data_IF_035960275133
#
_entry.id   IF_035960275133
#
_cell.length_a   1.000
_cell.length_b   1.000
_cell.length_c   1.000
_cell.angle_alpha   90.00
_cell.angle_beta   90.00
_cell.angle_gamma   90.00
#
_symmetry.space_group_name_H-M   'P 1'
#
loop_
_entity.id
_entity.type
_entity.pdbx_description
1 polymer ?
#
# COMPACT_ATOMS: atom_id res chain seq x y z
N UNK A 1 -18.14 9.57 26.22
CA UNK A 1 -16.55 9.79 26.12
C UNK A 1 -15.86 8.53 25.19
N UNK A 2 -16.36 7.21 25.08
CA UNK A 2 -15.82 6.51 24.36
C UNK A 2 -15.83 6.49 22.63
N UNK A 3 -17.03 7.05 22.39
CA UNK A 3 -17.42 7.39 21.09
C UNK A 3 -16.31 7.98 20.45
N UNK A 4 -16.39 9.50 21.39
CA UNK A 4 -15.30 10.17 20.52
C UNK A 4 -13.74 9.93 20.52
N UNK A 5 -13.48 8.81 21.10
CA UNK A 5 -12.32 8.08 21.24
C UNK A 5 -12.03 7.69 19.62
N UNK A 6 -13.42 6.83 19.56
CA UNK A 6 -13.44 6.00 18.20
C UNK A 6 -13.22 7.03 16.69
N UNK A 7 -14.14 8.24 17.16
CA UNK A 7 -14.32 9.14 15.90
C UNK A 7 -12.76 9.53 15.99
N UNK A 8 -11.37 9.50 17.29
CA UNK A 8 -10.36 9.89 16.92
C UNK A 8 -9.24 9.23 16.09
N UNK A 9 -9.47 7.81 16.81
CA UNK A 9 -9.07 6.82 16.29
C UNK A 9 -8.80 6.63 14.84
N UNK A 10 -10.68 6.64 14.37
CA UNK A 10 -10.54 7.13 12.99
C UNK A 10 -10.14 7.70 11.88
N UNK A 11 -10.36 9.04 12.64
CA UNK A 11 -9.82 10.64 12.19
C UNK A 11 -8.16 10.67 12.07
N UNK A 12 -7.69 9.67 12.97
CA UNK A 12 -5.85 9.26 12.93
C UNK A 12 -5.36 8.57 12.19
N UNK A 13 -6.20 7.67 11.68
CA UNK A 13 -5.99 6.32 10.50
C UNK A 13 -6.16 7.25 9.37
N UNK A 14 -7.28 7.86 9.00
CA UNK A 14 -7.95 8.30 7.96
C UNK A 14 -6.70 9.42 7.41
N UNK A 15 -6.21 10.38 8.74
CA UNK A 15 -5.40 11.05 8.15
C UNK A 15 -3.87 10.73 7.69
N UNK A 16 -3.30 9.05 8.37
CA UNK A 16 -2.11 8.88 7.73
C UNK A 16 -2.85 8.24 6.43
N UNK A 17 -3.43 7.49 6.21
CA UNK A 17 -4.00 6.63 4.67
C UNK A 17 -4.24 7.95 3.54
N UNK A 18 -4.77 8.91 3.99
CA UNK A 18 -5.31 10.28 2.80
C UNK A 18 -3.72 11.12 2.99
N UNK A 19 -2.63 11.03 3.72
CA UNK A 19 -1.71 11.58 4.10
C UNK A 19 -2.76 13.42 4.10
N UNK A 20 -3.55 13.55 4.71
CA UNK A 20 -4.37 15.17 4.78
C UNK A 20 -3.72 15.55 6.04
N UNK A 21 -3.38 17.04 5.98
CA UNK A 21 -3.09 17.54 7.16
C UNK A 21 -4.47 17.62 8.09
N UNK A 22 -3.85 18.29 9.47
CA UNK A 22 -4.76 18.30 10.60
C UNK A 22 -6.23 19.29 9.96
N UNK A 23 -5.84 20.64 9.81
CA UNK A 23 -7.04 21.72 9.18
C UNK A 23 -7.68 21.62 8.11
N UNK A 24 -7.11 20.43 6.79
CA UNK A 24 -8.27 20.27 5.76
C UNK A 24 -8.73 18.51 6.04
N UNK A 25 -8.41 17.84 7.06
CA UNK A 25 -9.33 16.46 7.77
C UNK A 25 -10.52 16.65 8.06
N UNK A 26 -10.14 18.01 9.37
CA UNK A 26 -11.23 18.55 9.72
C UNK A 26 -12.53 19.01 9.25
N UNK A 27 -12.18 19.10 7.79
CA UNK A 27 -13.36 20.03 6.97
C UNK A 27 -13.67 19.19 5.98
N UNK A 28 -13.38 17.63 6.20
CA UNK A 28 -14.22 16.94 5.14
C UNK A 28 -15.51 16.77 5.64
N UNK A 29 -15.99 16.47 4.44
CA UNK A 29 -17.42 16.93 4.82
C UNK A 29 -18.26 15.14 4.62
N UNK A 30 -19.27 15.01 5.13
CA UNK A 30 -19.81 13.66 5.02
C UNK A 30 -20.74 13.20 3.67
N UNK A 31 -21.50 14.08 3.25
CA UNK A 31 -21.82 13.85 1.77
C UNK A 31 -20.41 13.34 0.79
N UNK A 32 -19.38 14.48 0.77
CA UNK A 32 -18.18 13.31 0.10
C UNK A 32 -18.06 12.40 0.43
N UNK A 33 -17.20 12.29 1.80
CA UNK A 33 -17.13 10.39 2.42
C UNK A 33 -18.16 9.34 1.73
N UNK A 34 -19.69 9.75 1.56
CA UNK A 34 -20.64 8.71 1.73
C UNK A 34 -20.47 8.47 0.07
N UNK A 35 -20.49 9.45 -0.62
CA UNK A 35 -20.02 9.32 -1.96
C UNK A 35 -18.73 8.40 -2.42
N UNK A 36 -18.02 8.55 -1.48
CA UNK A 36 -16.48 7.73 -2.18
C UNK A 36 -16.43 6.37 -1.29
N UNK A 37 -17.20 6.22 0.11
CA UNK A 37 -17.71 5.09 0.17
C UNK A 37 -18.52 4.31 -0.66
N UNK A 38 -19.46 4.76 -1.36
CA UNK A 38 -20.89 3.80 -1.72
C UNK A 38 -20.08 3.81 -3.24
N UNK A 39 -19.33 4.89 -4.17
CA UNK A 39 -19.12 4.41 -5.07
C UNK A 39 -17.44 3.67 -5.39
N UNK A 40 -17.43 3.39 -6.93
CA UNK A 40 -16.11 2.38 -6.89
C UNK A 40 -15.63 3.06 -7.63
N UNK A 41 -15.85 4.28 -8.23
CA UNK A 41 -14.98 4.94 -9.33
C UNK A 41 -14.58 6.32 -8.50
N UNK A 42 -15.25 7.14 -7.72
CA UNK A 42 -14.47 8.38 -6.60
C UNK A 42 -14.00 7.68 -5.59
N UNK A 43 -12.56 7.64 -5.82
CA UNK A 43 -11.81 7.38 -4.65
C UNK A 43 -10.66 8.19 -4.00
N UNK A 44 -11.05 10.09 -3.99
CA UNK A 44 -11.09 10.81 -3.57
C UNK A 44 -11.77 11.51 -2.61
N UNK A 45 -11.30 11.98 -1.34
CA UNK A 45 -11.77 12.65 -0.34
C UNK A 45 -11.33 13.89 -0.53
N UNK A 46 -12.46 14.93 -0.39
CA UNK A 46 -11.95 16.46 -0.33
C UNK A 46 -12.75 17.78 0.17
N UNK A 47 -11.52 18.60 0.41
CA UNK A 47 -11.59 19.69 1.71
C UNK A 47 -11.69 21.04 0.81
N UNK A 48 -12.09 22.13 1.32
CA UNK A 48 -12.26 23.08 1.08
C UNK A 48 -11.32 24.16 1.54
N UNK A 49 -10.57 25.17 0.90
CA UNK A 49 -9.28 25.65 2.01
C UNK A 49 -10.18 27.23 1.61
N UNK A 50 -10.72 27.84 2.72
CA UNK A 50 -10.80 28.72 3.00
C UNK A 50 -10.20 29.66 2.51
N UNK A 51 -8.80 30.03 3.40
CA UNK A 51 -7.65 30.71 3.03
C UNK A 51 -7.18 30.56 2.14
N UNK A 52 -7.40 30.08 0.96
CA UNK A 52 -6.48 30.11 -0.57
C UNK A 52 -7.58 29.85 -1.53
N UNK A 53 -8.85 31.09 -1.02
CA UNK A 53 -9.71 31.70 -1.95
C UNK A 53 -10.76 30.17 -2.34
N UNK A 54 -10.69 29.34 -1.41
CA UNK A 54 -11.95 28.36 -1.41
C UNK A 54 -11.34 27.50 -2.57
N UNK A 55 -9.77 27.29 -2.43
CA UNK A 55 -9.66 26.22 -3.42
C UNK A 55 -10.15 24.91 -3.07
N UNK A 56 -10.37 24.22 -3.64
CA UNK A 56 -10.66 22.15 -3.80
C UNK A 56 -9.53 21.24 -3.76
N UNK A 57 -9.49 20.42 -3.02
CA UNK A 57 -8.20 19.76 -2.53
C UNK A 57 -8.73 18.14 -2.47
N UNK A 58 -8.34 17.50 -3.57
CA UNK A 58 -8.87 15.84 -3.33
C UNK A 58 -7.34 15.42 -2.04
N UNK A 59 -8.00 14.38 -2.12
CA UNK A 59 -7.08 13.42 -1.25
C UNK A 59 -7.00 11.97 -1.59
N UNK A 60 -6.63 11.30 -2.28
CA UNK A 60 -6.59 9.92 -2.93
C UNK A 60 -6.40 8.73 -1.47
N UNK A 61 -7.52 8.16 -1.77
CA UNK A 61 -7.51 6.94 -1.12
C UNK A 61 -8.03 5.38 -1.08
N UNK A 62 -6.81 4.68 -1.59
CA UNK A 62 -6.45 3.34 -1.56
C UNK A 62 -7.52 2.57 -1.24
N UNK A 63 -8.15 1.20 -1.80
CA UNK A 63 -8.83 0.11 -1.39
C UNK A 63 -9.17 0.11 -0.07
N UNK A 64 -7.08 -0.39 0.71
CA UNK A 64 -8.08 -0.39 2.34
C UNK A 64 -8.39 0.15 2.95
N UNK A 65 -7.89 1.96 2.58
CA UNK A 65 -8.09 3.03 3.27
C UNK A 65 -9.99 2.94 3.08
N UNK A 66 -10.89 2.53 1.68
CA UNK A 66 -12.22 2.89 1.40
C UNK A 66 -12.99 1.80 2.40
N UNK A 67 -11.93 0.72 2.68
CA UNK A 67 -12.43 -0.55 3.95
C UNK A 67 -12.96 0.24 5.35
N UNK A 68 -11.65 1.12 5.55
CA UNK A 68 -11.98 1.73 6.98
C UNK A 68 -12.76 3.06 6.79
N UNK A 69 -12.70 3.99 5.88
CA UNK A 69 -13.96 4.70 5.93
C UNK A 69 -15.36 4.24 5.72
N UNK A 70 -15.23 3.18 5.09
CA UNK A 70 -16.83 2.61 5.17
C UNK A 70 -17.14 1.81 6.64
N UNK A 71 -16.23 1.26 7.56
CA UNK A 71 -16.52 0.96 8.79
C UNK A 71 -16.75 2.14 9.70
N UNK A 72 -15.91 4.02 9.45
CA UNK A 72 -16.07 4.65 10.17
C UNK A 72 -17.77 5.41 9.81
N UNK A 73 -18.18 5.41 8.81
CA UNK A 73 -19.23 5.54 7.90
C UNK A 73 -20.43 5.14 8.97
N UNK A 74 -20.50 3.84 8.73
CA UNK A 74 -21.57 3.06 9.60
C UNK A 74 -21.43 3.27 11.15
N UNK A 75 -20.45 3.31 11.49
CA UNK A 75 -20.24 3.76 12.83
C UNK A 75 -20.43 5.44 13.04
N UNK A 76 -20.60 6.37 12.24
CA UNK A 76 -20.75 7.48 12.65
C UNK A 76 -22.47 7.37 12.32
N UNK A 77 -23.37 6.83 11.60
CA UNK A 77 -24.58 6.91 11.82
C UNK A 77 -25.53 6.49 12.32
N UNK A 78 -24.63 5.23 12.64
CA UNK A 78 -25.83 4.81 14.00
C UNK A 78 -25.13 4.99 15.03
N UNK A 79 -23.97 6.14 15.53
CA UNK A 79 -23.81 7.26 16.61
C UNK A 79 -24.61 8.56 16.57
N UNK A 80 -25.08 8.95 15.62
CA UNK A 80 -25.55 9.97 15.87
C UNK A 80 -27.26 9.69 15.31
N UNK A 81 -27.71 8.62 14.90
CA UNK A 81 -29.01 8.54 15.20
C UNK A 81 -29.85 9.35 14.43
N UNK A 82 -29.92 9.87 13.19
CA UNK A 82 -30.68 10.68 12.33
C UNK A 82 -30.26 11.80 12.46
N UNK A 83 -29.31 11.95 13.89
CA UNK A 83 -28.57 13.33 13.65
C UNK A 83 -28.18 14.30 12.64
N UNK A 84 -28.12 15.35 12.28
CA UNK A 84 -27.32 16.28 10.98
C UNK A 84 -25.93 16.91 11.80
N UNK A 85 -25.05 15.96 10.97
CA UNK A 85 -23.87 16.53 11.01
C UNK A 85 -23.42 17.05 9.79
N UNK A 86 -22.31 18.43 9.20
CA UNK A 86 -21.87 18.18 8.25
C UNK A 86 -20.63 17.46 7.58
N UNK A 87 -19.79 17.78 9.08
CA UNK A 87 -18.55 16.78 8.75
C UNK A 87 -18.23 15.54 9.45
N UNK A 88 -17.76 14.92 8.50
CA UNK A 88 -16.74 13.58 8.27
C UNK A 88 -16.57 13.74 10.06
N UNK A 89 -15.65 14.11 10.84
CA UNK A 89 -15.50 14.09 11.60
C UNK A 89 -15.70 14.98 12.40
N UNK A 90 -16.31 14.79 13.95
CA UNK A 90 -16.65 15.80 14.22
C UNK A 90 -17.12 15.27 16.07
N UNK A 91 -16.62 16.46 16.93
CA UNK A 91 -17.08 16.24 18.81
C UNK A 91 -18.49 16.69 19.11
N UNK A 92 -19.16 16.44 19.72
CA UNK A 92 -20.46 16.31 19.86
C UNK A 92 -20.65 16.17 21.84
N UNK A 93 -19.58 16.50 22.43
CA UNK A 93 -18.87 16.47 23.47
C UNK A 93 -18.44 17.94 23.80
N UNK A 94 -19.13 18.74 24.54
CA UNK A 94 -18.61 20.08 25.36
C UNK A 94 -17.52 19.97 26.67
N UNK A 95 -17.03 21.25 26.86
CA UNK A 95 -16.25 21.47 27.73
C UNK A 95 -16.43 21.03 29.26
N UNK A 96 -18.01 20.85 29.67
CA UNK A 96 -18.88 20.11 30.54
C UNK A 96 -18.50 18.48 30.40
N UNK A 97 -18.45 18.16 29.53
CA UNK A 97 -18.17 16.45 29.41
C UNK A 97 -19.97 16.11 28.87
N UNK A 98 -20.73 17.41 28.90
CA UNK A 98 -22.13 17.13 28.23
C UNK A 98 -21.99 16.39 26.59
N UNK A 99 -23.32 16.41 26.16
CA UNK A 99 -23.56 15.94 24.75
C UNK A 99 -23.94 17.82 24.64
N UNK A 100 -23.21 18.03 23.20
CA UNK A 100 -24.07 19.34 22.61
C UNK A 100 -24.10 18.82 21.29
N UNK A 101 -24.29 20.08 20.41
CA UNK A 101 -24.18 19.94 19.01
C UNK A 101 -23.41 19.65 18.35
N UNK A 102 -22.86 18.49 17.30
CA UNK A 102 -21.78 17.96 16.61
C UNK A 102 -20.74 19.38 15.94
N UNK A 103 -19.91 19.68 16.38
CA UNK A 103 -19.09 20.37 15.73
C UNK A 103 -17.33 20.07 15.08
N UNK A 104 -17.11 20.52 14.24
CA UNK A 104 -15.95 20.01 13.50
C UNK A 104 -14.66 19.43 14.15
N UNK A 105 -13.93 18.34 14.10
CA UNK A 105 -13.48 18.08 15.19
C UNK A 105 -11.76 18.98 15.55
N UNK A 106 -11.24 19.39 16.31
CA UNK A 106 -10.49 19.80 16.85
C UNK A 106 -8.61 19.80 16.37
N UNK A 107 -8.13 20.09 15.41
CA UNK A 107 -6.85 20.12 14.64
C UNK A 107 -6.17 19.43 15.95
N UNK A 108 -6.27 20.00 17.18
CA UNK A 108 -5.30 18.98 18.17
C UNK A 108 -5.40 17.15 18.31
N UNK A 109 -6.40 16.73 17.96
CA UNK A 109 -7.43 15.69 18.07
C UNK A 109 -6.16 14.05 18.01
N UNK A 110 -5.31 13.88 17.21
CA UNK A 110 -3.89 13.21 17.32
C UNK A 110 -3.11 13.54 18.79
N UNK A 111 -2.98 14.75 18.95
CA UNK A 111 -2.46 15.01 20.67
C UNK A 111 -3.18 14.47 21.83
N UNK A 112 -4.56 15.06 21.53
CA UNK A 112 -5.50 14.40 22.83
C UNK A 112 -5.71 13.01 22.88
N UNK A 113 -5.64 12.59 21.63
CA UNK A 113 -5.81 10.61 21.76
C UNK A 113 -4.88 10.18 22.21
N UNK A 114 -3.24 10.52 21.57
CA UNK A 114 -2.30 9.97 22.20
C UNK A 114 -1.91 10.53 23.83
N UNK A 115 -2.47 11.51 24.41
CA UNK A 115 -2.20 11.76 25.62
C UNK A 115 -3.56 10.36 26.62
N UNK A 116 -4.46 10.32 25.54
CA UNK A 116 -5.10 9.39 26.31
C UNK A 116 -5.25 7.84 26.19
N UNK A 117 -4.43 7.56 25.17
CA UNK A 117 -3.29 5.95 24.88
C UNK A 117 -2.69 5.72 25.43
N UNK A 118 -1.90 6.54 26.17
CA UNK A 118 -0.52 6.55 26.24
C UNK A 118 -0.35 6.15 27.82
N UNK A 119 0.27 5.15 28.41
CA UNK A 119 0.83 4.88 29.65
C UNK A 119 -0.84 3.73 30.37
N UNK A 120 -1.84 3.74 29.31
CA UNK A 120 -3.10 3.16 29.76
C UNK A 120 -2.83 1.90 28.48
N UNK A 121 -3.16 1.88 27.15
CA UNK A 121 -3.11 1.07 26.20
C UNK A 121 -1.92 1.34 25.38
N UNK A 122 -0.78 2.34 25.23
CA UNK A 122 0.26 2.18 24.17
C UNK A 122 1.56 3.05 25.64
N UNK A 123 2.58 1.82 25.20
CA UNK A 123 3.49 1.96 25.90
C UNK A 123 4.41 3.16 26.19
N UNK A 124 4.57 4.19 27.22
CA UNK A 124 5.19 5.20 26.82
C UNK A 124 6.17 5.59 26.18
N UNK A 125 7.15 5.16 25.96
CA UNK A 125 8.34 4.97 25.37
C UNK A 125 7.80 5.01 23.52
N UNK A 126 6.73 4.95 23.14
CA UNK A 126 6.75 4.56 22.03
C UNK A 126 6.35 6.15 21.26
N UNK A 127 7.09 6.40 20.05
CA UNK A 127 6.71 7.86 19.58
C UNK A 127 5.94 7.75 18.75
N UNK A 128 5.20 8.95 19.10
CA UNK A 128 3.61 8.82 18.30
C UNK A 128 4.38 9.47 16.52
N UNK A 129 4.02 8.92 15.82
CA UNK A 129 3.58 9.13 14.18
C UNK A 129 2.51 10.53 13.77
N UNK A 130 3.28 11.65 13.72
CA UNK A 130 2.87 12.82 13.47
C UNK A 130 2.34 12.93 11.84
N UNK A 131 1.34 13.66 11.88
CA UNK A 131 0.86 13.48 10.61
C UNK A 131 2.01 14.06 9.45
N UNK A 132 2.92 15.32 9.90
CA UNK A 132 4.43 15.46 8.99
C UNK A 132 5.01 13.88 8.71
N UNK A 133 5.33 13.32 9.82
CA UNK A 133 5.96 12.02 9.59
C UNK A 133 5.50 11.00 8.54
N UNK A 134 3.95 10.51 8.80
CA UNK A 134 3.28 9.64 7.91
C UNK A 134 3.53 10.46 6.42
N UNK A 135 3.41 11.94 6.03
CA UNK A 135 3.10 12.66 5.04
C UNK A 135 4.81 12.18 4.22
N UNK A 136 5.60 12.34 5.08
CA UNK A 136 7.54 12.18 5.09
C UNK A 136 7.28 10.77 4.34
N UNK A 137 6.59 9.85 5.37
CA UNK A 137 7.08 8.52 4.73
C UNK A 137 6.37 8.03 3.27
N UNK A 138 4.78 8.43 2.96
CA UNK A 138 4.10 8.20 1.84
C UNK A 138 5.01 8.73 0.79
N UNK A 139 5.43 10.19 0.94
CA UNK A 139 6.44 10.68 -0.02
C UNK A 139 7.32 9.82 -0.68
N UNK A 140 8.26 9.59 0.75
CA UNK A 140 9.58 8.09 0.25
C UNK A 140 9.15 7.38 -0.19
N UNK A 141 7.75 6.59 0.09
CA UNK A 141 7.50 5.39 -0.71
C UNK A 141 6.87 5.85 -2.20
N UNK A 142 5.95 6.53 -2.77
CA UNK A 142 6.27 6.90 -4.09
C UNK A 142 7.02 7.13 -4.59
N UNK A 143 7.74 7.80 -3.89
CA UNK A 143 9.37 8.10 -4.90
C UNK A 143 10.22 6.81 -5.37
N UNK A 144 9.98 5.50 -3.93
CA UNK A 144 10.97 4.72 -4.20
C UNK A 144 10.33 3.79 -5.08
N UNK A 145 9.20 3.75 -5.23
CA UNK A 145 8.21 2.21 -6.12
C UNK A 145 7.84 3.47 -7.62
N UNK A 146 8.43 4.70 -7.71
CA UNK A 146 9.33 4.93 -8.96
C UNK A 146 7.68 5.94 -9.86
N UNK A 147 6.96 6.50 -8.56
CA UNK A 147 6.06 7.66 -9.15
C UNK A 147 6.43 8.91 -9.45
N UNK A 148 6.14 9.94 -10.45
CA UNK A 148 6.24 10.81 -10.67
C UNK A 148 6.59 11.57 -9.93
N UNK A 149 7.17 12.39 -9.63
CA UNK A 149 7.44 13.47 -8.30
C UNK A 149 6.30 14.76 -8.68
N UNK A 150 5.76 14.75 -9.90
CA UNK A 150 4.49 15.67 -10.11
C UNK A 150 3.40 15.20 -9.37
N UNK A 151 2.86 13.51 -10.00
CA UNK A 151 1.94 12.60 -9.12
C UNK A 151 2.31 12.61 -7.60
N UNK A 152 3.59 12.91 -7.00
CA UNK A 152 3.62 12.28 -5.70
C UNK A 152 3.33 13.93 -4.74
N UNK A 153 3.25 14.87 -5.90
CA UNK A 153 3.38 16.62 -5.42
C UNK A 153 1.48 16.20 -5.07
N UNK A 154 0.95 16.15 -6.20
CA UNK A 154 -0.30 16.02 -6.54
C UNK A 154 -1.25 15.02 -5.36
N UNK A 155 -0.87 13.94 -5.10
CA UNK A 155 -1.88 12.97 -4.63
C UNK A 155 -0.83 13.59 -2.50
N UNK A 156 -0.96 14.09 -2.57
CA UNK A 156 -0.12 15.14 -1.04
C UNK A 156 -0.28 16.43 -0.83
N UNK A 157 -0.88 17.14 -2.21
CA UNK A 157 -1.29 18.73 -2.10
C UNK A 157 -0.73 19.78 -1.65
N UNK A 158 0.93 19.69 -2.31
CA UNK A 158 2.01 20.10 -1.70
C UNK A 158 2.57 21.14 -3.35
N UNK A 159 3.27 22.50 -3.71
CA UNK A 159 4.23 22.88 -5.01
C UNK A 159 5.25 21.56 -5.18
N UNK A 160 5.52 21.90 -6.54
CA UNK A 160 6.46 21.45 -6.89
C UNK A 160 7.94 22.08 -5.93
N UNK A 161 7.96 23.24 -5.65
CA UNK A 161 8.85 24.08 -5.04
C UNK A 161 8.90 23.81 -3.86
N UNK A 162 8.22 23.25 -2.69
CA UNK A 162 8.00 22.99 -1.47
C UNK A 162 8.57 21.25 -1.24
N UNK A 163 8.11 20.65 -2.25
CA UNK A 163 9.16 19.42 -2.31
C UNK A 163 10.66 19.14 -2.13
N UNK A 164 11.18 20.13 -2.74
CA UNK A 164 13.03 20.37 -2.67
C UNK A 164 13.18 21.20 -1.46
N UNK A 165 13.13 22.04 -0.62
CA UNK A 165 13.30 22.71 0.72
C UNK A 165 12.94 22.08 1.77
N UNK A 166 11.27 21.37 2.00
CA UNK A 166 11.10 20.98 3.35
C UNK A 166 11.64 19.62 3.42
N UNK A 167 12.36 19.25 2.39
CA UNK A 167 12.62 17.33 2.52
C UNK A 167 14.16 17.54 2.52
N UNK A 168 14.87 18.30 1.90
CA UNK A 168 16.12 18.02 2.07
C UNK A 168 17.24 18.19 4.01
N UNK A 169 15.91 18.79 4.65
CA UNK A 169 16.92 18.78 5.92
C UNK A 169 16.34 17.21 6.80
N UNK A 170 17.74 16.63 7.29
CA UNK A 170 17.34 14.75 7.81
C UNK A 170 17.28 15.01 9.12
N UNK A 171 15.56 15.57 9.30
CA UNK A 171 15.43 14.30 10.55
C UNK A 171 14.72 13.19 10.81
N UNK A 172 15.54 12.17 9.36
CA UNK A 172 15.15 11.17 8.93
C UNK A 172 16.27 9.99 8.63
N UNK A 173 17.60 10.91 9.12
CA UNK A 173 18.53 9.60 9.25
C UNK A 173 18.37 7.90 9.78
N UNK A 174 17.89 7.70 10.80
CA UNK A 174 16.97 6.19 11.13
C UNK A 174 16.43 5.69 9.80
N UNK A 175 14.94 6.67 9.16
CA UNK A 175 13.99 6.48 8.79
C UNK A 175 14.40 6.11 7.28
N UNK A 176 15.28 6.81 6.56
CA UNK A 176 15.84 6.86 5.46
C UNK A 176 16.54 5.88 5.20
N UNK A 177 17.77 5.31 6.40
CA UNK A 177 18.54 4.33 6.77
C UNK A 177 18.08 3.08 6.47
N UNK A 178 17.28 2.95 7.16
CA UNK A 178 16.06 1.21 7.47
C UNK A 178 15.29 1.34 6.12
N UNK A 179 14.66 2.03 5.33
CA UNK A 179 14.12 1.92 3.92
C UNK A 179 15.46 1.87 2.84
N UNK A 180 16.41 2.59 3.23
CA UNK A 180 17.05 2.57 2.10
C UNK A 180 18.24 0.72 2.43
N UNK A 181 17.82 0.96 3.82
CA UNK A 181 18.50 -0.87 3.73
C UNK A 181 17.73 -1.64 3.49
N UNK A 182 16.56 -1.43 3.36
CA UNK A 182 15.34 -2.49 2.92
C UNK A 182 15.52 -2.65 1.10
N UNK A 183 15.42 -1.08 0.62
CA UNK A 183 15.47 -1.45 -0.60
C UNK A 183 16.68 -1.51 -1.28
N UNK A 184 17.51 -0.98 -0.40
CA UNK A 184 18.59 -1.77 -0.95
C UNK A 184 19.37 -2.82 -0.90
N UNK A 185 18.39 -3.45 -0.23
CA UNK A 185 18.69 -5.28 0.10
C UNK A 185 18.03 -5.96 -1.55
N UNK A 186 16.68 -5.08 -1.30
CA UNK A 186 15.87 -5.69 -2.69
C UNK A 186 16.14 -5.14 -3.94
N UNK A 187 17.36 -3.99 -4.29
CA UNK A 187 17.79 -3.41 -5.62
C UNK A 187 19.12 -4.30 -5.96
N UNK A 188 20.14 -4.56 -4.47
CA UNK A 188 21.22 -5.25 -4.79
C UNK A 188 20.90 -7.23 -4.91
N UNK A 189 19.64 -7.26 -4.17
CA UNK A 189 19.73 -8.73 -5.21
C UNK A 189 18.87 -8.52 -6.54
N UNK A 190 17.64 -7.76 -7.13
CA UNK A 190 17.28 -7.46 -8.03
C UNK A 190 18.23 -7.24 -9.12
N UNK A 191 19.24 -6.83 -8.70
CA UNK A 191 20.88 -6.99 -10.13
C UNK A 191 20.97 -8.36 -9.67
N UNK A 192 21.41 -8.87 -8.70
CA UNK A 192 21.67 -10.09 -8.69
C UNK A 192 20.95 -11.28 -9.24
N UNK A 193 19.39 -11.07 -9.49
CA UNK A 193 19.16 -12.17 -10.49
C UNK A 193 19.74 -12.14 -11.60
N UNK A 194 19.82 -13.20 -12.35
CA UNK A 194 20.25 -14.07 -13.78
C UNK A 194 19.12 -13.54 -14.34
N UNK A 195 19.49 -13.07 -15.24
CA UNK A 195 19.01 -12.44 -16.41
C UNK A 195 19.45 -12.28 -17.90
N UNK A 196 18.65 -13.60 -18.61
CA UNK A 196 19.46 -14.55 -19.99
C UNK A 196 17.92 -13.43 -20.76
N UNK A 197 19.06 -13.25 -21.84
CA UNK A 197 18.01 -13.64 -23.91
C UNK A 197 18.54 -14.87 -24.17
N UNK A 198 19.15 -15.65 -23.69
CA UNK A 198 19.48 -17.10 -24.55
C UNK A 198 18.40 -18.24 -23.74
N UNK A 199 17.80 -18.99 -24.89
CA UNK A 199 17.78 -20.31 -24.43
C UNK A 199 19.00 -21.21 -23.79
N UNK A 200 18.97 -21.20 -22.21
CA UNK A 200 19.98 -22.01 -21.71
C UNK A 200 18.86 -23.47 -22.03
N UNK A 201 19.49 -24.18 -22.60
CA UNK A 201 18.94 -25.74 -22.53
C UNK A 201 18.91 -26.37 -21.56
N UNK A 202 19.82 -26.57 -20.57
CA UNK A 202 20.25 -26.81 -19.52
C UNK A 202 19.52 -26.40 -18.17
N UNK A 203 18.05 -24.97 -18.64
CA UNK A 203 17.57 -24.39 -17.22
C UNK A 203 16.44 -25.24 -17.16
N UNK A 204 15.63 -25.64 -16.17
CA UNK A 204 14.57 -26.46 -16.08
C UNK A 204 13.64 -25.05 -15.65
N UNK A 205 12.47 -25.23 -16.56
CA UNK A 205 11.44 -24.52 -16.55
C UNK A 205 10.07 -24.46 -15.27
N UNK A 206 10.30 -23.39 -14.50
CA UNK A 206 9.31 -23.16 -13.54
C UNK A 206 8.10 -22.50 -13.90
N UNK A 207 7.56 -22.49 -12.54
CA UNK A 207 6.27 -21.34 -12.25
C UNK A 207 6.40 -20.16 -12.69
N UNK A 208 7.56 -19.84 -12.32
CA UNK A 208 7.63 -18.36 -12.00
C UNK A 208 9.00 -17.87 -12.90
N UNK A 209 9.85 -18.93 -13.71
CA UNK A 209 10.68 -18.25 -14.13
C UNK A 209 11.37 -19.67 -14.66
N UNK A 210 12.44 -19.49 -14.56
CA UNK A 210 13.52 -20.84 -14.65
C UNK A 210 14.52 -21.36 -13.60
N UNK A 211 14.87 -22.33 -13.51
CA UNK A 211 16.38 -22.58 -12.58
C UNK A 211 17.41 -23.63 -12.79
N UNK A 212 18.32 -22.81 -12.22
CA UNK A 212 19.73 -23.35 -13.16
C UNK A 212 20.33 -24.96 -11.95
N UNK A 213 19.45 -25.48 -10.69
CA UNK A 213 19.89 -26.03 -10.25
C UNK A 213 18.61 -26.90 -9.58
N UNK A 214 16.74 -27.60 -10.22
CA UNK A 214 16.32 -27.76 -9.47
C UNK A 214 16.38 -29.35 -8.96
N UNK A 215 16.09 -28.48 -7.65
CA UNK A 215 15.67 -30.08 -6.54
C UNK A 215 16.64 -29.94 -5.04
N UNK A 216 17.37 -28.76 -5.43
CA UNK A 216 18.54 -28.19 -4.26
C UNK A 216 18.09 -26.62 -3.66
N UNK A 217 16.82 -26.15 -3.40
CA UNK A 217 16.95 -24.84 -2.90
C UNK A 217 17.17 -24.15 -2.04
N UNK A 218 18.14 -23.95 -2.47
CA UNK A 218 19.35 -22.59 -1.93
C UNK A 218 18.79 -21.46 -1.45
N UNK A 219 18.44 -20.49 -0.33
CA UNK A 219 18.15 -19.51 -0.26
C UNK A 219 19.30 -18.44 -0.07
N UNK A 220 18.99 -17.21 -0.65
CA UNK A 220 19.89 -16.18 -0.67
C UNK A 220 20.08 -15.75 0.08
N UNK A 221 18.98 -15.47 1.56
CA UNK A 221 19.38 -15.01 2.76
C UNK A 221 19.07 -15.67 4.01
N UNK A 222 19.41 -15.45 4.99
CA UNK A 222 20.02 -16.08 6.25
C UNK A 222 18.21 -16.35 6.27
N UNK A 223 17.32 -15.23 6.41
CA UNK A 223 16.00 -15.52 6.68
C UNK A 223 15.21 -14.98 5.88
N UNK A 224 14.75 -15.53 4.80
CA UNK A 224 13.98 -15.39 3.87
C UNK A 224 12.40 -14.95 4.30
N UNK A 225 11.60 -14.12 3.70
CA UNK A 225 10.14 -14.09 4.01
C UNK A 225 9.70 -15.38 3.87
N UNK A 226 9.88 -15.69 2.66
CA UNK A 226 9.50 -17.12 1.91
C UNK A 226 10.38 -17.92 1.54
N UNK A 227 10.57 -19.15 2.43
CA UNK A 227 11.52 -20.04 1.73
C UNK A 227 11.35 -20.67 0.83
N UNK A 228 12.80 -20.93 0.06
CA UNK A 228 12.78 -21.61 -1.19
C UNK A 228 11.80 -23.22 -1.34
N UNK A 229 11.13 -23.68 -1.88
CA UNK A 229 10.78 -24.59 -1.57
C UNK A 229 10.30 -25.42 -3.55
N UNK A 230 10.93 -26.29 -4.36
CA UNK A 230 10.96 -26.34 -5.58
C UNK A 230 9.65 -26.81 -5.45
N UNK A 231 8.72 -27.64 -4.70
CA UNK A 231 7.81 -28.01 -4.87
C UNK A 231 6.51 -26.76 -5.00
N UNK A 232 6.44 -25.93 -4.43
CA UNK A 232 5.62 -24.62 -3.75
C UNK A 232 5.44 -23.44 -4.76
N UNK A 233 6.90 -23.22 -5.04
CA UNK A 233 7.52 -22.42 -5.98
C UNK A 233 7.25 -20.74 -5.34
N UNK A 234 6.41 -20.36 -4.83
CA UNK A 234 6.60 -19.27 -3.90
C UNK A 234 7.56 -18.00 -3.41
N UNK A 235 8.55 -19.14 -2.74
CA UNK A 235 9.54 -18.90 -2.71
C UNK A 235 10.88 -19.22 -4.05
N UNK A 236 10.23 -19.16 -5.00
CA UNK A 236 12.07 -19.26 -6.04
C UNK A 236 12.34 -17.97 -6.46
N UNK A 237 11.78 -16.73 -6.18
CA UNK A 237 12.55 -15.06 -6.25
C UNK A 237 13.43 -14.96 -5.37
N UNK A 238 13.28 -15.83 -4.08
CA UNK A 238 14.25 -15.81 -3.15
C UNK A 238 15.23 -16.84 -3.09
N UNK A 239 15.66 -17.89 -4.23
CA UNK A 239 16.17 -18.28 -4.64
C UNK A 239 17.63 -18.04 -4.93
N UNK A 240 18.85 -18.68 -5.07
CA UNK A 240 20.30 -18.57 -5.58
C UNK A 240 20.38 -18.51 -7.04
N UNK A 241 19.36 -19.83 -7.30
CA UNK A 241 19.37 -20.70 -8.37
C UNK A 241 18.07 -20.39 -9.26
N UNK A 242 17.15 -19.07 -9.08
CA UNK A 242 16.39 -18.23 -9.95
C UNK A 242 17.01 -17.67 -10.81
N UNK A 243 16.74 -18.04 -11.86
CA UNK A 243 16.77 -17.41 -13.44
C UNK A 243 15.58 -16.73 -14.16
N UNK A 244 15.56 -15.53 -14.53
CA UNK A 244 14.76 -14.92 -15.28
C UNK A 244 15.16 -15.36 -17.02
N UNK A 245 14.60 -15.61 -17.75
CA UNK A 245 14.38 -15.46 -19.26
C UNK A 245 13.76 -13.91 -19.32
N UNK A 246 14.51 -13.40 -20.30
CA UNK A 246 13.54 -11.65 -20.76
C UNK A 246 13.18 -12.53 -22.01
N UNK A 247 12.06 -13.13 -21.59
CA UNK A 247 11.10 -13.48 -22.76
C UNK A 247 9.50 -13.30 -22.28
N UNK A 248 8.67 -13.88 -23.07
CA UNK A 248 7.37 -14.01 -23.16
C UNK A 248 7.22 -14.88 -22.48
N UNK A 249 7.43 -16.11 -21.94
CA UNK A 249 7.01 -16.69 -21.11
C UNK A 249 7.25 -16.44 -19.60
N UNK A 250 8.59 -15.82 -19.18
CA UNK A 250 8.72 -15.59 -17.91
C UNK A 250 8.03 -14.10 -17.74
N UNK A 251 7.69 -13.76 -18.35
CA UNK A 251 7.14 -12.18 -18.26
C UNK A 251 5.85 -12.31 -17.74
N UNK A 252 4.92 -13.45 -18.82
CA UNK A 252 3.76 -13.93 -18.41
C UNK A 252 4.01 -14.56 -16.73
N UNK A 253 4.76 -15.70 -16.72
CA UNK A 253 4.70 -16.58 -14.90
C UNK A 253 5.19 -15.13 -13.87
N UNK A 254 5.70 -14.05 -14.40
CA UNK A 254 5.93 -13.43 -13.56
C UNK A 254 4.66 -12.39 -13.26
N UNK A 255 3.90 -11.62 -14.12
CA UNK A 255 2.65 -11.10 -13.91
C UNK A 255 1.53 -12.42 -13.65
N UNK A 256 1.25 -13.44 -13.82
CA UNK A 256 0.41 -14.45 -13.23
C UNK A 256 0.91 -14.77 -11.92
N UNK A 257 1.60 -15.03 -11.61
CA UNK A 257 2.22 -15.09 -10.18
C UNK A 257 1.72 -13.82 -9.45
N UNK A 258 1.90 -12.83 -9.15
CA UNK A 258 1.52 -11.47 -8.63
C UNK A 258 0.06 -11.36 -9.09
N UNK A 259 -0.91 -12.08 -10.26
CA UNK A 259 -1.86 -11.38 -9.68
C UNK A 259 -2.69 -12.80 -8.67
N UNK A 260 -2.31 -13.83 -8.68
CA UNK A 260 -2.29 -14.84 -7.90
C UNK A 260 -2.33 -14.27 -6.49
N UNK A 261 -1.11 -13.76 -5.98
CA UNK A 261 -0.84 -13.15 -4.97
C UNK A 261 -1.82 -11.75 -4.41
N UNK A 262 -2.13 -10.83 -5.52
CA UNK A 262 -2.74 -9.97 -5.09
C UNK A 262 -4.26 -10.17 -4.75
N UNK A 263 -5.00 -10.99 -5.46
CA UNK A 263 -5.96 -11.67 -4.84
C UNK A 263 -5.90 -12.69 -3.85
N UNK A 264 -5.05 -13.31 -3.34
CA UNK A 264 -4.87 -14.10 -1.58
C UNK A 264 -4.60 -12.98 -1.06
N UNK A 265 -4.18 -11.43 -1.34
CA UNK A 265 -4.27 -10.65 -0.44
C UNK A 265 -4.96 -9.71 -0.15
N UNK A 266 -6.20 -9.92 -1.13
CA UNK A 266 -7.35 -9.20 -0.79
C UNK A 266 -8.24 -9.38 -0.49
N UNK A 267 -8.12 -11.08 0.15
CA UNK A 267 -9.71 -11.77 0.48
C UNK A 267 -8.82 -12.35 1.96
N UNK A 268 -7.32 -12.66 2.34
CA UNK A 268 -6.63 -12.83 3.54
C UNK A 268 -7.53 -11.87 4.74
N UNK A 269 -8.38 -12.93 5.64
CA UNK A 269 -8.53 -11.62 7.12
C UNK A 269 -7.64 -11.68 8.18
N UNK A 270 -6.57 -12.33 7.64
CA UNK A 270 -5.23 -12.20 8.89
C UNK A 270 -4.40 -11.62 8.33
N UNK A 271 -4.20 -10.08 8.83
CA UNK A 271 -3.63 -9.09 8.25
C UNK A 271 -1.91 -8.78 8.31
N UNK A 272 -1.29 -9.69 9.08
CA UNK A 272 -0.25 -10.44 9.31
C UNK A 272 0.99 -10.51 9.05
N UNK A 273 0.50 -11.95 8.66
CA UNK A 273 1.61 -12.68 8.28
C UNK A 273 2.03 -13.04 6.61
N UNK A 274 0.69 -13.42 6.10
CA UNK A 274 0.06 -13.39 4.71
C UNK A 274 0.62 -12.17 4.12
N UNK A 275 0.08 -10.81 4.36
CA UNK A 275 0.25 -9.64 3.86
C UNK A 275 2.03 -9.42 3.78
N UNK A 276 2.10 -9.46 4.46
CA UNK A 276 4.24 -9.67 4.88
C UNK A 276 4.73 -10.29 4.02
N UNK A 277 4.23 -11.54 4.14
CA UNK A 277 4.99 -12.69 2.63
C UNK A 277 4.70 -12.07 1.38
N UNK A 278 3.56 -11.85 1.25
CA UNK A 278 3.08 -11.89 -0.36
C UNK A 278 3.57 -10.25 -0.82
N UNK A 279 3.27 -9.23 -0.03
CA UNK A 279 3.82 -7.88 -0.65
C UNK A 279 5.25 -8.05 -0.52
N UNK A 280 6.35 -8.75 -0.24
CA UNK A 280 7.89 -8.60 -0.60
C UNK A 280 7.74 -9.55 -2.05
N UNK A 281 7.07 -10.44 -2.44
CA UNK A 281 6.77 -11.34 -3.97
C UNK A 281 6.42 -10.35 -4.40
N UNK A 282 5.13 -9.32 -4.44
CA UNK A 282 4.61 -8.49 -5.60
C UNK A 282 5.75 -7.56 -5.85
N UNK A 283 6.62 -7.07 -4.64
CA UNK A 283 7.97 -5.94 -4.90
C UNK A 283 8.83 -6.63 -5.80
N UNK A 284 9.28 -7.68 -5.37
CA UNK A 284 10.42 -8.63 -6.71
C UNK A 284 10.24 -9.04 -7.96
N UNK A 285 8.82 -9.07 -8.39
CA UNK A 285 8.17 -9.14 -9.67
C UNK A 285 8.52 -7.82 -9.80
N UNK A 286 7.57 -6.63 -9.45
CA UNK A 286 7.95 -5.09 -10.26
C UNK A 286 9.74 -4.90 -10.50
N UNK A 287 10.43 -5.37 -9.34
CA UNK A 287 12.07 -4.92 -9.58
C UNK A 287 12.84 -6.13 -10.98
N UNK A 288 11.94 -7.10 -10.93
CA UNK A 288 12.76 -8.05 -11.92
C UNK A 288 12.53 -7.57 -13.30
N UNK A 289 10.82 -6.77 -13.41
CA UNK A 289 9.95 -6.68 -15.11
C UNK A 289 10.96 -4.87 -15.01
N UNK A 290 11.25 -4.25 -13.86
CA UNK A 290 12.12 -2.94 -14.29
C UNK A 290 13.44 -3.60 -14.70
N UNK A 291 14.25 -4.36 -14.48
CA UNK A 291 14.94 -4.83 -14.16
C UNK A 291 15.49 -4.94 -16.25
N UNK A 292 14.23 -6.12 -16.43
CA UNK A 292 13.92 -6.68 -17.72
C UNK A 292 13.84 -5.83 -18.53
N UNK A 293 13.55 -4.65 -18.10
CA UNK A 293 13.33 -2.95 -19.29
C UNK A 293 14.29 -2.68 -19.39
N UNK A 294 15.33 -2.71 -18.43
CA UNK A 294 16.22 -1.70 -18.41
C UNK A 294 17.21 -2.25 -19.29
N UNK A 295 17.73 -3.50 -18.99
CA UNK A 295 18.63 -4.24 -20.20
C UNK A 295 18.09 -4.50 -21.35
N UNK A 296 16.36 -4.60 -21.51
CA UNK A 296 16.29 -4.84 -23.10
C UNK A 296 14.99 -3.97 -23.56
N UNK A 297 15.12 -2.65 -23.13
CA UNK A 297 13.84 -1.92 -23.32
C UNK A 297 13.55 -2.18 -24.65
N UNK A 298 13.44 -2.70 -25.94
CA UNK A 298 12.45 -3.73 -26.95
C UNK A 298 11.78 -4.16 -26.19
N UNK A 299 11.81 -4.61 -24.89
CA UNK A 299 10.60 -5.23 -24.14
C UNK A 299 9.29 -4.99 -23.42
N UNK A 300 9.45 -3.47 -23.64
CA UNK A 300 8.60 -2.20 -22.83
C UNK A 300 7.36 -2.40 -23.30
N UNK A 301 6.91 -3.12 -24.92
CA UNK A 301 5.60 -3.23 -25.17
C UNK A 301 5.38 -4.50 -24.87
N UNK A 302 6.31 -5.63 -25.04
CA UNK A 302 5.54 -7.03 -24.46
C UNK A 302 5.23 -6.99 -23.22
N UNK A 303 6.03 -6.18 -22.05
CA UNK A 303 5.67 -6.40 -20.44
C UNK A 303 4.74 -5.64 -20.50
N UNK A 304 4.18 -4.60 -21.25
CA UNK A 304 2.81 -4.03 -21.07
C UNK A 304 1.42 -4.44 -21.95
N UNK A 305 1.99 -5.69 -22.93
CA UNK A 305 0.63 -6.76 -23.06
C UNK A 305 0.53 -7.53 -22.26
N UNK A 306 1.64 -8.56 -21.98
CA UNK A 306 1.32 -9.40 -20.33
C UNK A 306 0.71 -8.50 -19.45
N UNK A 307 1.35 -7.62 -19.12
CA UNK A 307 0.13 -6.82 -17.89
C UNK A 307 -1.10 -6.93 -18.27
N UNK A 308 -1.96 -6.65 -19.04
CA UNK A 308 -2.61 -6.65 -20.13
C UNK A 308 -3.55 -7.62 -20.20
N UNK A 309 -3.02 -9.13 -20.74
CA UNK A 309 -3.17 -10.11 -20.91
C UNK A 309 -3.58 -10.91 -19.28
N UNK A 310 -2.69 -10.70 -18.20
CA UNK A 310 -3.13 -11.17 -17.34
C UNK A 310 -4.40 -10.17 -16.42
N UNK A 311 -4.49 -9.15 -16.53
CA UNK A 311 -4.98 -8.26 -15.56
C UNK A 311 -6.60 -7.67 -16.09
N UNK A 312 -6.35 -7.66 -17.20
CA UNK A 312 -7.51 -7.30 -18.19
C UNK A 312 -8.53 -8.03 -18.61
N UNK A 313 -7.48 -9.22 -18.97
CA UNK A 313 -8.22 -10.50 -19.66
C UNK A 313 -8.28 -11.57 -18.88
N UNK A 314 -7.55 -11.74 -17.45
CA UNK A 314 -8.03 -12.56 -16.74
C UNK A 314 -6.70 -13.96 -17.35
N UNK A 315 -5.63 -13.85 -18.00
CA UNK A 315 -5.03 -14.75 -18.54
C UNK A 315 -3.75 -15.16 -18.10
N UNK A 316 -3.85 -16.52 -17.56
CA UNK A 316 -2.88 -16.80 -16.62
C UNK A 316 -2.03 -17.34 -17.48
N UNK A 317 -0.90 -18.31 -16.35
CA UNK A 317 -0.12 -18.95 -17.35
C UNK A 317 -0.69 -20.63 -16.86
N UNK A 318 -0.72 -21.65 -17.14
CA UNK A 318 -1.64 -22.79 -16.93
C UNK A 318 -1.38 -23.36 -15.59
N UNK A 319 -0.02 -23.04 -14.81
CA UNK A 319 -0.78 -23.49 -13.43
C UNK A 319 -0.62 -22.68 -12.32
N UNK A 320 -0.40 -21.01 -12.85
CA UNK A 320 -1.34 -20.13 -12.36
C UNK A 320 -2.63 -20.19 -11.40
N UNK A 321 -3.44 -20.26 -12.92
CA UNK A 321 -4.93 -20.68 -13.08
C UNK A 321 -5.13 -22.04 -12.50
N UNK A 322 -4.48 -23.24 -12.57
CA UNK A 322 -4.82 -24.24 -11.65
C UNK A 322 -4.76 -23.97 -10.38
N UNK A 323 -3.58 -23.02 -9.75
CA UNK A 323 -3.75 -22.40 -8.49
C UNK A 323 -4.62 -21.46 -8.13
N UNK A 324 -5.45 -20.44 -8.98
CA UNK A 324 -6.55 -19.88 -8.66
C UNK A 324 -7.39 -20.69 -8.03
N UNK A 325 -8.32 -21.40 -9.60
CA UNK A 325 -9.27 -22.31 -9.36
C UNK A 325 -8.91 -23.16 -8.04
N UNK A 326 -7.98 -23.50 -7.06
CA UNK A 326 -8.44 -24.40 -6.01
C UNK A 326 -8.58 -23.44 -4.98
N UNK A 327 -7.81 -22.30 -5.03
CA UNK A 327 -8.36 -21.71 -4.08
C UNK A 327 -9.33 -20.87 -3.96
N UNK A 328 -10.43 -20.66 -5.32
CA UNK A 328 -11.96 -20.60 -5.47
C UNK A 328 -12.18 -21.74 -4.81
N UNK A 329 -12.41 -22.83 -5.07
CA UNK A 329 -12.88 -23.81 -4.92
C UNK A 329 -12.70 -24.41 -3.60
N UNK A 330 -11.70 -23.90 -2.99
CA UNK A 330 -11.84 -24.49 -1.28
C UNK A 330 -11.79 -22.92 -0.45
N UNK A 331 -12.85 -21.90 -0.98
CA UNK A 331 -13.36 -20.51 -0.71
C UNK A 331 -12.12 -19.85 -0.19
N UNK A 332 -10.89 -19.46 -0.62
CA UNK A 332 -9.62 -18.79 -0.36
C UNK A 332 -10.21 -17.41 -0.82
N UNK A 333 -10.58 -17.49 -2.25
CA UNK A 333 -10.75 -16.37 -3.25
C UNK A 333 -12.05 -16.35 -3.37
N UNK A 334 -13.03 -15.60 -3.85
CA UNK A 334 -14.63 -15.27 -4.23
C UNK A 334 -14.66 -14.83 -5.65
#
# INVERSE_FOLDING_TARGET
MLAQKVIRSYAVIVQMVTGANPSSLVLFEYENALDVASDSVKKELVSVKFRANGLVVSYPIHRKGLKILREYVQFRDWYLDDGVCKYLFFTDIGSSGERSKPTPLRGDFQTRLNSQLKGKLIDPSIKTISATKARKYKSIVLKSIGIPVSDAAKALNHSENMNGIAYSHPSGGDMRGQLSKFWGSVRAYASEVKITDGDAGHLKRTAVGHCDDFGDPLSKEEVPPIEPDCKKQFGCLYCEHYVCHADDDDIHKLFSLRYVIEAVRAVSPEFGKADELFQGLCVWIEFILKEIQRKYPQLEEKISVYRHKVYDLGLLTPYWESRLSRYEEIGVIL
#
